data_IF_623897974564
#
_entry.id   IF_623897974564
#
_cell.length_a   1.000
_cell.length_b   1.000
_cell.length_c   1.000
_cell.angle_alpha   90.00
_cell.angle_beta   90.00
_cell.angle_gamma   90.00
#
_symmetry.space_group_name_H-M   'P 1'
#
loop_
_entity.id
_entity.type
_entity.pdbx_description
1 polymer ?
#
# COMPACT_ATOMS: atom_id res chain seq x y z
N UNK A 1 -20.35 -15.40 -13.95
CA UNK A 1 -20.44 -14.08 -12.76
C UNK A 1 -22.16 -13.75 -12.74
N UNK A 2 -22.53 -14.41 -12.42
CA UNK A 2 -24.37 -14.37 -11.74
C UNK A 2 -24.31 -13.93 -10.38
N UNK A 3 -24.52 -12.81 -10.04
CA UNK A 3 -25.18 -12.61 -8.64
C UNK A 3 -26.17 -12.74 -7.98
N UNK A 4 -26.63 -13.53 -7.08
CA UNK A 4 -27.41 -14.46 -6.64
C UNK A 4 -27.84 -13.58 -5.20
N UNK A 5 -28.68 -12.33 -5.80
CA UNK A 5 -29.48 -11.62 -4.49
C UNK A 5 -30.39 -12.14 -3.91
N UNK A 6 -30.25 -12.49 -2.83
CA UNK A 6 -31.36 -13.10 -1.57
C UNK A 6 -32.12 -11.78 -1.14
N UNK A 7 -33.30 -11.69 -1.19
CA UNK A 7 -35.16 -11.31 -0.95
C UNK A 7 -34.64 -11.83 0.39
N UNK A 8 -34.13 -10.79 1.59
CA UNK A 8 -34.32 -11.43 3.20
C UNK A 8 -35.91 -11.27 3.38
N UNK A 9 -36.82 -11.75 2.79
CA UNK A 9 -38.68 -11.65 3.04
C UNK A 9 -38.89 -13.28 2.89
N UNK A 10 -39.14 -13.83 3.91
CA UNK A 10 -40.25 -14.74 4.46
C UNK A 10 -39.93 -14.93 6.39
N UNK A 11 -40.60 -13.68 6.53
CA UNK A 11 -41.56 -13.34 7.97
C UNK A 11 -42.93 -14.12 7.82
N UNK A 12 -43.19 -15.11 7.87
CA UNK A 12 -44.68 -16.06 8.22
C UNK A 12 -44.71 -16.76 9.50
N UNK A 13 -44.28 -16.13 11.03
CA UNK A 13 -44.00 -16.67 11.71
C UNK A 13 -45.77 -16.66 12.30
N UNK A 14 -46.65 -17.65 11.78
CA UNK A 14 -47.55 -17.64 12.50
C UNK A 14 -47.66 -18.06 13.83
N UNK A 15 -48.14 -16.89 14.88
CA UNK A 15 -48.32 -17.19 16.33
C UNK A 15 -49.86 -17.45 16.56
N UNK A 16 -50.27 -18.97 16.47
CA UNK A 16 -51.38 -19.17 16.97
C UNK A 16 -51.22 -18.83 18.64
N UNK A 17 -51.37 -18.04 19.14
CA UNK A 17 -51.68 -17.03 19.99
C UNK A 17 -53.78 -17.85 20.45
N UNK A 18 -53.88 -18.95 20.54
CA UNK A 18 -55.04 -18.78 21.19
C UNK A 18 -54.61 -18.78 22.89
N UNK A 19 -55.85 -17.63 23.54
CA UNK A 19 -56.04 -17.32 24.96
C UNK A 19 -56.90 -18.49 25.27
N UNK A 20 -55.95 -18.44 26.70
CA UNK A 20 -56.21 -19.67 27.77
C UNK A 20 -55.58 -19.39 28.61
N UNK A 21 -55.99 -19.88 30.14
CA UNK A 21 -55.69 -19.39 30.80
C UNK A 21 -54.46 -20.15 31.78
N UNK A 22 -53.58 -19.80 32.63
CA UNK A 22 -52.37 -20.48 33.84
C UNK A 22 -51.54 -21.38 33.35
N UNK A 23 -50.69 -21.39 32.69
CA UNK A 23 -49.21 -22.13 32.75
C UNK A 23 -48.42 -21.54 31.90
N UNK A 24 -47.25 -21.58 32.81
CA UNK A 24 -46.25 -20.93 32.75
C UNK A 24 -45.41 -21.63 31.43
N UNK A 25 -45.54 -20.50 30.39
CA UNK A 25 -44.75 -20.87 28.54
C UNK A 25 -43.37 -21.34 28.98
N UNK A 26 -43.56 -23.07 28.73
CA UNK A 26 -42.57 -23.40 28.50
C UNK A 26 -41.54 -22.63 27.86
N UNK A 27 -40.48 -22.21 27.71
CA UNK A 27 -39.63 -21.68 26.86
C UNK A 27 -38.82 -22.68 26.23
N UNK A 28 -38.86 -23.32 24.67
CA UNK A 28 -38.76 -23.81 24.15
C UNK A 28 -37.09 -23.69 24.36
N UNK A 29 -36.18 -24.75 25.20
CA UNK A 29 -35.03 -24.36 24.35
C UNK A 29 -33.99 -25.01 22.98
N UNK A 30 -35.12 -25.54 22.45
CA UNK A 30 -34.75 -25.52 20.97
C UNK A 30 -34.52 -24.41 19.95
N UNK A 31 -33.02 -24.35 19.49
CA UNK A 31 -32.17 -23.41 18.49
C UNK A 31 -33.33 -23.40 17.35
N UNK A 32 -33.33 -22.51 16.89
CA UNK A 32 -34.26 -21.44 15.52
C UNK A 32 -34.05 -22.55 14.63
N UNK A 33 -34.52 -22.94 13.47
CA UNK A 33 -34.47 -23.77 12.49
C UNK A 33 -34.83 -23.29 11.05
N UNK A 34 -33.24 -22.15 11.19
CA UNK A 34 -32.72 -21.45 10.09
C UNK A 34 -31.66 -22.17 9.61
N UNK A 35 -31.30 -22.04 7.99
CA UNK A 35 -30.39 -22.60 7.42
C UNK A 35 -28.72 -21.58 8.04
N UNK A 36 -29.12 -20.22 8.74
CA UNK A 36 -27.97 -19.50 9.35
C UNK A 36 -27.72 -20.14 10.75
N UNK A 37 -28.89 -20.54 11.48
CA UNK A 37 -28.27 -21.40 12.70
C UNK A 37 -27.50 -22.23 12.64
N UNK A 38 -27.97 -23.20 11.94
CA UNK A 38 -27.99 -24.79 11.56
C UNK A 38 -26.84 -25.23 10.88
N UNK A 39 -26.03 -24.12 10.35
CA UNK A 39 -24.89 -23.92 9.55
C UNK A 39 -25.27 -25.02 8.53
N UNK A 40 -26.22 -24.61 7.78
CA UNK A 40 -26.56 -25.67 6.10
C UNK A 40 -27.12 -24.59 5.67
N UNK A 41 -25.83 -23.66 5.47
CA UNK A 41 -26.27 -22.25 4.33
C UNK A 41 -25.92 -23.28 2.85
N UNK A 42 -26.17 -23.12 2.08
CA UNK A 42 -25.31 -23.57 0.33
C UNK A 42 -23.99 -22.81 -0.11
N UNK A 43 -23.53 -24.04 0.38
CA UNK A 43 -21.50 -23.46 -0.02
C UNK A 43 -21.19 -24.41 -1.37
N UNK A 44 -20.53 -23.74 -2.16
CA UNK A 44 -19.60 -24.33 -2.88
C UNK A 44 -18.17 -24.63 -2.45
N UNK A 45 -18.11 -25.59 -2.61
CA UNK A 45 -16.57 -26.70 -1.86
C UNK A 45 -15.77 -27.10 -3.43
N UNK A 46 -15.08 -26.23 -3.85
CA UNK A 46 -14.08 -26.62 -4.76
C UNK A 46 -13.23 -27.59 -4.18
N UNK A 47 -13.33 -28.68 -4.75
CA UNK A 47 -11.55 -29.99 -4.78
C UNK A 47 -10.95 -29.73 -5.55
N UNK A 48 -10.27 -29.28 -4.66
CA UNK A 48 -8.84 -28.89 -6.05
C UNK A 48 -7.83 -29.99 -6.42
N UNK A 49 -8.08 -30.68 -6.93
CA UNK A 49 -7.44 -31.72 -7.57
C UNK A 49 -6.69 -31.74 -8.91
N UNK A 50 -5.66 -32.46 -9.52
CA UNK A 50 -4.40 -31.94 -10.37
C UNK A 50 -4.85 -31.90 -11.26
N UNK A 51 -6.24 -32.68 -12.06
CA UNK A 51 -6.95 -32.06 -13.16
C UNK A 51 -7.47 -30.81 -13.32
N UNK A 52 -7.95 -30.01 -12.36
CA UNK A 52 -8.41 -28.63 -12.36
C UNK A 52 -7.10 -27.83 -12.08
N UNK A 53 -5.97 -27.66 -11.46
CA UNK A 53 -5.28 -27.14 -11.02
C UNK A 53 -4.21 -27.05 -12.38
N UNK A 54 -3.67 -28.06 -12.73
CA UNK A 54 -3.26 -28.27 -14.02
C UNK A 54 -3.46 -26.93 -15.12
N UNK A 55 -4.51 -27.15 -16.27
CA UNK A 55 -4.99 -26.39 -16.76
C UNK A 55 -5.02 -25.04 -16.21
N UNK A 56 -5.32 -24.70 -15.17
CA UNK A 56 -5.06 -22.99 -14.62
C UNK A 56 -3.92 -22.53 -14.28
N UNK A 57 -2.57 -23.76 -14.15
CA UNK A 57 -1.67 -22.84 -14.05
C UNK A 57 -1.27 -22.75 -15.23
N UNK A 58 -1.32 -23.18 -16.69
CA UNK A 58 -1.20 -23.32 -17.66
C UNK A 58 -2.00 -22.06 -18.51
N UNK A 59 -2.87 -21.49 -17.95
CA UNK A 59 -3.71 -20.49 -18.40
C UNK A 59 -2.98 -18.98 -17.77
N UNK A 60 -2.44 -19.42 -16.73
CA UNK A 60 -1.99 -18.05 -15.91
C UNK A 60 -0.64 -17.97 -16.44
N UNK A 61 -0.03 -18.71 -17.03
CA UNK A 61 0.98 -18.77 -17.66
C UNK A 61 1.27 -18.32 -18.90
N UNK A 62 0.41 -18.92 -19.41
CA UNK A 62 0.42 -17.80 -20.89
C UNK A 62 -0.44 -16.49 -21.09
N UNK A 63 -1.13 -16.08 -19.99
CA UNK A 63 -1.12 -15.08 -19.55
C UNK A 63 -0.09 -14.01 -19.30
N UNK A 64 0.60 -14.47 -18.24
CA UNK A 64 1.84 -13.92 -17.19
C UNK A 64 3.08 -14.18 -18.14
N UNK A 65 3.76 -14.57 -19.43
CA UNK A 65 4.40 -14.80 -20.01
C UNK A 65 4.25 -13.62 -20.99
N UNK A 66 3.54 -13.25 -21.74
CA UNK A 66 3.59 -12.00 -22.39
C UNK A 66 3.44 -10.90 -21.87
N UNK A 67 2.72 -10.78 -20.53
CA UNK A 67 2.85 -9.54 -19.89
C UNK A 67 4.22 -9.24 -19.16
N UNK A 68 4.66 -10.08 -19.03
CA UNK A 68 6.18 -10.09 -18.14
C UNK A 68 7.03 -9.35 -19.34
N UNK A 69 7.12 -10.25 -20.41
CA UNK A 69 7.93 -10.05 -21.78
C UNK A 69 7.71 -8.21 -22.01
N UNK A 70 6.32 -8.01 -21.92
CA UNK A 70 5.98 -6.82 -22.07
C UNK A 70 6.55 -5.73 -21.26
N UNK A 71 6.92 -5.87 -19.72
CA UNK A 71 6.85 -5.03 -18.97
C UNK A 71 8.53 -5.40 -18.71
N UNK A 72 9.03 -6.68 -19.16
CA UNK A 72 10.78 -6.67 -19.23
C UNK A 72 11.03 -5.49 -20.43
N UNK A 73 10.64 -5.85 -21.35
CA UNK A 73 11.08 -4.63 -22.81
C UNK A 73 10.96 -3.10 -22.15
N UNK A 74 9.83 -2.57 -21.59
CA UNK A 74 9.51 -1.09 -21.25
C UNK A 74 10.75 -1.16 -19.98
N UNK A 75 10.47 -1.82 -19.12
CA UNK A 75 11.29 -1.47 -18.10
C UNK A 75 13.32 -1.83 -18.63
N UNK A 76 13.95 -2.03 -19.77
CA UNK A 76 15.24 -2.16 -20.69
C UNK A 76 15.33 -1.31 -21.46
N UNK A 77 14.04 -0.55 -21.50
CA UNK A 77 14.52 0.78 -22.49
C UNK A 77 14.59 1.89 -21.45
N UNK A 78 14.53 1.88 -20.71
CA UNK A 78 14.38 3.28 -19.39
C UNK A 78 16.34 3.32 -19.31
N UNK A 79 16.19 4.65 -19.76
CA UNK A 79 18.10 4.69 -19.06
C UNK A 79 17.93 5.36 -18.04
N UNK A 80 18.90 5.08 -17.34
CA UNK A 80 19.05 5.58 -15.72
C UNK A 80 20.73 6.05 -15.81
N UNK A 81 21.37 6.93 -15.01
CA UNK A 81 22.24 7.58 -14.76
C UNK A 81 22.29 7.72 -13.32
N UNK A 82 23.52 7.28 -12.77
CA UNK A 82 23.33 7.31 -11.63
C UNK A 82 24.70 8.19 -10.90
N UNK A 83 24.94 9.38 -10.28
CA UNK A 83 26.29 9.76 -10.03
C UNK A 83 26.44 9.96 -7.97
N UNK A 84 27.43 9.22 -7.62
CA UNK A 84 27.11 9.62 -6.26
C UNK A 84 28.13 11.28 -5.90
N UNK A 85 27.53 12.33 -5.44
CA UNK A 85 27.96 13.40 -5.17
C UNK A 85 28.37 13.25 -3.34
N UNK A 86 28.41 12.40 -2.71
CA UNK A 86 28.77 12.64 -1.30
C UNK A 86 30.15 13.29 -0.47
N UNK A 87 31.25 12.43 -1.62
CA UNK A 87 32.54 13.33 -1.37
C UNK A 87 33.42 12.30 -0.49
N UNK A 88 33.02 10.86 -0.43
CA UNK A 88 33.68 10.60 0.50
C UNK A 88 35.22 10.00 -0.02
N UNK A 89 35.59 9.82 -1.14
CA UNK A 89 37.00 9.62 -1.57
C UNK A 89 37.67 10.57 -1.88
N UNK A 90 38.78 10.56 -1.32
CA UNK A 90 40.22 11.94 -1.19
C UNK A 90 39.94 12.07 -3.58
N UNK A 91 39.82 11.67 -3.77
CA UNK A 91 39.98 11.64 -5.64
C UNK A 91 38.20 12.66 -5.68
N UNK A 92 37.21 12.67 -4.89
CA UNK A 92 36.77 13.16 -5.67
C UNK A 92 36.44 14.46 -5.51
N UNK A 93 35.86 15.48 -6.59
CA UNK A 93 36.29 17.08 -6.00
C UNK A 93 35.15 17.80 -5.31
N UNK A 94 33.84 16.79 -4.65
CA UNK A 94 33.43 17.15 -3.62
C UNK A 94 33.92 16.57 -1.90
N UNK A 95 34.74 16.17 -1.99
CA UNK A 95 35.80 15.67 -0.87
C UNK A 95 35.86 17.09 -0.01
N UNK A 96 36.86 18.32 -0.65
CA UNK A 96 36.68 19.43 0.51
C UNK A 96 35.04 19.95 1.23
N UNK A 97 34.38 19.81 0.66
CA UNK A 97 32.89 20.03 1.39
C UNK A 97 32.00 18.88 2.43
N UNK A 98 32.47 17.81 1.83
CA UNK A 98 32.17 16.90 2.93
C UNK A 98 33.29 16.28 4.17
N UNK A 99 35.00 17.12 4.30
CA UNK A 99 35.33 17.04 4.98
C UNK A 99 35.26 18.61 5.74
N UNK A 100 35.73 19.58 5.22
CA UNK A 100 35.37 20.81 5.68
C UNK A 100 34.06 21.61 6.18
N UNK A 101 33.18 20.84 6.53
CA UNK A 101 31.51 21.18 7.40
C UNK A 101 31.78 22.06 8.20
N UNK A 102 31.91 22.99 8.53
CA UNK A 102 32.16 23.81 9.58
C UNK A 102 30.84 24.51 10.50
N UNK A 103 30.30 23.60 10.91
CA UNK A 103 28.51 23.97 11.35
C UNK A 103 28.59 25.43 11.63
N UNK A 104 29.79 26.20 12.06
CA UNK A 104 29.69 27.81 11.80
C UNK A 104 30.40 28.65 10.73
N UNK A 105 30.52 28.14 9.57
CA UNK A 105 31.13 28.82 8.41
C UNK A 105 29.48 28.91 7.80
N UNK A 106 28.84 30.12 7.68
CA UNK A 106 28.10 30.44 6.92
C UNK A 106 27.91 30.16 5.46
N UNK A 107 29.35 29.94 4.60
CA UNK A 107 29.60 30.09 3.38
C UNK A 107 29.07 28.90 2.83
N UNK A 108 28.54 28.67 1.74
CA UNK A 108 28.27 27.74 0.76
C UNK A 108 29.23 26.99 0.28
N UNK A 109 29.18 26.00 0.59
CA UNK A 109 30.09 24.99 -0.02
C UNK A 109 29.27 24.38 -1.13
N UNK A 110 30.48 24.77 -2.47
CA UNK A 110 29.72 24.68 -3.66
C UNK A 110 30.78 23.47 -4.13
N UNK A 111 30.46 22.52 -4.51
CA UNK A 111 31.17 21.42 -6.36
C UNK A 111 30.53 21.19 -6.90
N UNK A 112 31.35 20.66 -8.05
CA UNK A 112 31.00 20.60 -9.46
C UNK A 112 31.31 19.36 -9.90
N UNK A 113 30.51 17.94 -10.35
CA UNK A 113 31.02 17.01 -10.62
C UNK A 113 30.65 17.01 -12.59
N UNK A 114 31.96 16.97 -13.13
CA UNK A 114 31.78 16.79 -14.61
C UNK A 114 31.45 15.34 -14.90
N UNK A 115 29.86 15.50 -15.65
CA UNK A 115 29.99 13.96 -16.35
C UNK A 115 29.70 13.80 -17.60
N UNK A 116 29.71 12.89 -18.24
CA UNK A 116 29.37 12.31 -19.72
C UNK A 116 28.41 11.54 -19.98
N UNK A 117 27.29 11.29 -20.97
CA UNK A 117 26.39 10.78 -21.15
C UNK A 117 27.01 9.35 -22.25
N UNK A 118 26.39 8.44 -22.10
CA UNK A 118 27.11 6.84 -23.42
C UNK A 118 26.39 7.11 -24.26
N UNK A 119 25.13 7.47 -23.70
CA UNK A 119 23.97 7.24 -24.59
C UNK A 119 22.85 8.17 -24.60
N UNK A 120 22.40 8.72 -25.83
CA UNK A 120 21.58 9.71 -25.70
C UNK A 120 20.08 9.77 -24.67
N UNK A 121 19.22 10.09 -24.26
CA UNK A 121 18.36 10.11 -23.47
C UNK A 121 17.00 10.74 -24.56
N UNK A 122 16.17 9.57 -25.22
CA UNK A 122 15.15 10.28 -26.42
C UNK A 122 14.08 10.76 -25.52
N UNK A 123 13.67 10.45 -24.72
CA UNK A 123 12.52 11.33 -23.94
C UNK A 123 12.63 12.24 -22.67
N UNK A 124 11.03 12.21 -21.99
CA UNK A 124 11.37 13.54 -20.57
C UNK A 124 12.37 12.27 -19.53
N UNK A 125 13.33 13.53 -19.20
CA UNK A 125 14.36 13.62 -18.52
C UNK A 125 13.38 13.84 -16.81
N UNK A 126 14.05 12.89 -16.25
CA UNK A 126 13.34 13.00 -14.80
C UNK A 126 15.21 13.03 -13.91
N UNK A 127 15.12 14.00 -12.89
CA UNK A 127 16.17 14.35 -12.08
C UNK A 127 15.72 14.30 -10.60
N UNK A 128 16.44 13.19 -9.78
CA UNK A 128 15.88 12.47 -7.96
C UNK A 128 17.29 12.75 -7.91
N UNK A 129 17.13 12.85 -6.43
CA UNK A 129 18.34 13.45 -5.74
C UNK A 129 18.09 12.16 -4.40
N UNK A 130 19.19 10.91 -4.45
CA UNK A 130 19.29 10.39 -3.53
C UNK A 130 19.74 9.96 -2.14
N UNK A 131 18.92 9.39 -1.09
CA UNK A 131 19.67 9.59 0.10
C UNK A 131 19.84 8.39 0.73
N UNK A 132 21.07 7.78 1.20
CA UNK A 132 20.88 6.21 1.82
C UNK A 132 21.11 6.90 3.42
N UNK A 133 20.88 6.07 3.97
CA UNK A 133 20.99 5.64 5.80
C UNK A 133 19.88 6.90 6.23
N UNK A 134 18.89 7.13 5.53
CA UNK A 134 17.84 8.42 5.71
C UNK A 134 16.42 7.72 6.14
N UNK A 135 16.36 7.14 7.43
CA UNK A 135 15.27 6.55 7.82
C UNK A 135 13.85 7.51 8.25
N UNK A 136 13.27 7.73 6.77
CA UNK A 136 11.89 8.65 6.75
C UNK A 136 10.90 8.30 7.64
N UNK A 137 10.83 6.95 7.34
CA UNK A 137 9.70 5.91 7.95
C UNK A 137 9.51 5.88 9.42
N UNK A 138 10.61 6.42 10.07
CA UNK A 138 10.31 6.52 11.23
C UNK A 138 9.40 6.91 12.40
N UNK A 139 8.49 6.56 12.92
CA UNK A 139 7.22 6.78 13.46
C UNK A 139 7.10 8.12 14.58
N UNK A 140 8.29 8.66 14.85
CA UNK A 140 8.38 10.06 15.10
C UNK A 140 8.43 11.31 14.49
N UNK A 141 9.57 10.45 13.30
CA UNK A 141 9.90 11.37 12.19
C UNK A 141 8.51 11.77 11.74
N UNK A 142 7.64 10.70 11.15
CA UNK A 142 6.32 10.95 10.42
C UNK A 142 5.30 11.33 11.36
N UNK A 143 5.24 11.50 12.17
CA UNK A 143 4.45 11.93 13.28
C UNK A 143 4.82 13.50 13.50
N UNK A 144 6.37 14.13 13.71
CA UNK A 144 6.46 14.99 13.62
C UNK A 144 5.60 16.12 12.89
N UNK A 145 5.05 15.96 12.32
CA UNK A 145 4.36 16.94 11.04
C UNK A 145 2.92 17.97 11.49
N UNK A 146 2.75 18.59 11.26
CA UNK A 146 1.28 19.72 11.34
C UNK A 146 0.29 19.72 10.32
N UNK A 147 0.00 18.67 9.43
CA UNK A 147 -1.23 18.97 8.31
C UNK A 147 -1.90 20.09 8.41
N UNK A 148 -2.41 20.36 9.38
CA UNK A 148 -3.31 21.62 9.03
C UNK A 148 -2.55 23.14 8.95
N UNK A 149 -1.14 23.22 9.63
CA UNK A 149 -0.01 24.18 9.36
C UNK A 149 0.16 23.67 7.89
N UNK A 150 0.14 22.47 7.06
CA UNK A 150 0.80 22.37 5.70
C UNK A 150 -0.40 23.16 4.79
N UNK A 151 -1.36 22.59 5.32
CA UNK A 151 -2.50 23.16 4.57
C UNK A 151 -3.04 24.34 4.22
N UNK A 152 -1.97 25.25 5.25
CA UNK A 152 -2.28 26.76 5.46
C UNK A 152 -3.09 27.65 6.31
N UNK A 153 -3.69 26.57 7.64
CA UNK A 153 -4.70 26.89 8.51
C UNK A 153 -3.90 28.09 9.38
N UNK A 154 -4.26 29.42 9.74
CA UNK A 154 -3.58 30.18 10.22
C UNK A 154 -4.06 29.49 11.61
N UNK A 155 -4.98 29.12 12.24
CA UNK A 155 -5.35 29.22 13.77
C UNK A 155 -4.10 27.69 13.79
N UNK A 156 -3.41 26.65 13.25
CA UNK A 156 -2.60 26.06 13.50
C UNK A 156 -1.51 26.46 13.53
N UNK A 157 -0.73 28.01 12.79
CA UNK A 157 0.11 28.87 13.02
C UNK A 157 0.19 29.57 15.01
N UNK A 158 0.21 28.10 15.60
CA UNK A 158 0.83 28.27 16.77
C UNK A 158 2.12 28.64 17.26
N UNK A 159 2.15 29.92 17.07
CA UNK A 159 3.95 30.56 17.76
C UNK A 159 4.21 29.74 19.25
N UNK A 160 5.42 29.14 18.92
CA UNK A 160 5.53 28.23 20.32
C UNK A 160 6.07 29.51 21.51
N UNK A 161 5.16 29.51 22.58
CA UNK A 161 5.18 30.35 23.62
C UNK A 161 7.12 30.10 23.98
N UNK A 162 7.85 30.75 23.78
CA UNK A 162 9.27 30.71 24.59
C UNK A 162 8.63 29.76 25.78
N UNK A 163 9.63 28.75 25.76
CA UNK A 163 10.24 28.06 27.49
C UNK A 163 11.64 28.37 27.79
#
# INVERSE_FOLDING_TARGET
>A
MMASSYNAKEEDGHHSGSAGLGGAAIRSRKPDNTAFKQQRLPAWQPILTAGTVLPAFFVIGLIFIPIGIGLFVTSNNIKEFEIDYTGTDMSSPCFNCSQSFSWNSSTPCKCVLPFSLEQPFESNVFMYYGLSNFYQNHRRYVKSRDDSQLNGDERSLKVLPHQ
#
